data_IF_650645773600
#
_entry.id   IF_650645773600
#
_cell.length_a   1.000
_cell.length_b   1.000
_cell.length_c   1.000
_cell.angle_alpha   90.00
_cell.angle_beta   90.00
_cell.angle_gamma   90.00
#
_symmetry.space_group_name_H-M   'P 1'
#
loop_
_entity.id
_entity.type
_entity.pdbx_description
1 polymer ?
#
# COMPACT_ATOMS: atom_id res chain seq x y z
N UNK A 1 -7.30 -1.21 -10.57
CA UNK A 1 -6.16 -0.43 -10.63
C UNK A 1 -6.06 0.17 -9.28
N UNK A 2 -4.99 0.24 -8.44
CA UNK A 2 -4.83 0.17 -6.93
C UNK A 2 -4.73 2.22 -6.87
N UNK A 3 -5.98 2.56 -6.40
CA UNK A 3 -5.63 3.89 -6.26
C UNK A 3 -5.13 4.60 -4.93
N UNK A 4 -4.81 5.90 -5.03
CA UNK A 4 -4.29 6.44 -3.36
C UNK A 4 -4.84 6.45 -2.52
N UNK A 5 -6.49 6.27 -2.80
CA UNK A 5 -7.39 6.32 -1.35
C UNK A 5 -7.60 4.90 -1.41
N UNK A 6 -7.65 4.11 -2.03
CA UNK A 6 -7.43 2.15 -1.56
C UNK A 6 -6.07 2.32 -1.05
N UNK A 7 -5.10 2.90 -1.03
CA UNK A 7 -4.27 2.75 -0.41
C UNK A 7 -4.26 2.96 1.01
N UNK A 8 -4.14 4.42 1.15
CA UNK A 8 -4.86 4.19 2.54
C UNK A 8 -5.36 3.94 3.14
N UNK A 9 -6.81 3.25 2.43
CA UNK A 9 -8.39 2.56 3.63
C UNK A 9 -7.41 1.44 3.53
N UNK A 10 -6.49 0.46 2.74
CA UNK A 10 -5.75 -0.94 2.91
C UNK A 10 -5.21 -0.51 4.78
N UNK A 11 -4.18 0.55 4.11
CA UNK A 11 -3.17 0.66 5.42
C UNK A 11 -4.19 0.71 6.56
N UNK A 12 -4.86 1.53 6.37
CA UNK A 12 -6.06 2.35 7.76
C UNK A 12 -6.44 1.02 8.61
N UNK A 13 -6.95 -0.04 7.49
CA UNK A 13 -7.65 -1.18 8.07
C UNK A 13 -6.83 -2.15 8.60
N UNK A 14 -5.69 -2.16 8.22
CA UNK A 14 -4.44 -2.48 8.75
C UNK A 14 -3.80 -2.57 10.25
N UNK A 15 -4.26 -1.26 10.34
CA UNK A 15 -3.52 -0.09 11.31
C UNK A 15 -1.77 0.13 11.09
N UNK A 16 -1.49 0.58 9.89
CA UNK A 16 -0.21 0.72 9.33
C UNK A 16 0.06 2.07 9.60
N UNK A 17 1.78 2.45 9.64
CA UNK A 17 1.67 3.59 9.55
C UNK A 17 2.26 3.08 8.08
N UNK A 18 2.31 4.40 7.34
CA UNK A 18 2.99 4.29 5.74
C UNK A 18 4.68 3.79 5.85
N UNK A 19 5.56 4.04 7.20
CA UNK A 19 6.81 3.43 7.33
C UNK A 19 6.42 1.98 7.51
N UNK A 20 5.85 1.24 8.44
CA UNK A 20 5.18 -0.07 8.26
C UNK A 20 5.12 -0.69 6.85
N UNK A 21 4.05 -0.17 5.86
CA UNK A 21 3.35 -0.15 4.80
C UNK A 21 5.08 -0.38 3.43
N UNK A 22 6.14 0.27 4.16
CA UNK A 22 6.77 0.53 3.33
C UNK A 22 7.97 -0.78 3.52
N UNK A 23 7.93 -0.70 4.67
CA UNK A 23 8.92 -2.11 5.24
C UNK A 23 8.62 -3.41 4.55
N UNK A 24 7.10 -3.74 4.88
CA UNK A 24 6.38 -4.96 4.48
C UNK A 24 6.89 -5.08 2.76
N UNK A 25 6.83 -3.66 1.95
CA UNK A 25 6.70 -3.96 0.90
C UNK A 25 8.41 -3.89 0.21
N UNK A 26 9.48 -3.73 0.81
CA UNK A 26 10.88 -3.16 0.55
C UNK A 26 11.01 -2.10 0.09
N UNK A 27 9.97 -1.06 0.06
CA UNK A 27 10.73 0.39 -0.13
C UNK A 27 11.07 1.12 0.74
N UNK A 28 10.87 2.65 -0.19
CA UNK A 28 11.22 3.45 0.94
C UNK A 28 9.88 4.27 1.19
N UNK A 29 9.84 4.48 2.56
CA UNK A 29 8.84 5.57 3.17
C UNK A 29 8.31 6.53 1.74
N UNK A 30 8.60 7.33 1.43
CA UNK A 30 8.42 8.54 0.82
C UNK A 30 7.88 7.60 -0.57
N UNK A 31 8.55 6.63 -0.92
CA UNK A 31 7.44 5.56 -2.02
C UNK A 31 6.41 5.94 -1.78
N UNK A 32 5.82 5.44 -0.45
CA UNK A 32 4.46 5.31 -0.20
C UNK A 32 3.92 6.64 0.03
N UNK A 33 4.25 7.04 0.48
CA UNK A 33 3.69 8.74 0.33
C UNK A 33 3.06 9.56 -0.35
N UNK A 34 4.25 9.27 -2.07
CA UNK A 34 4.05 9.50 -3.35
C UNK A 34 3.02 8.97 -3.64
N UNK A 35 2.70 7.86 -3.51
CA UNK A 35 1.71 6.58 -4.04
C UNK A 35 0.33 7.41 -3.00
N UNK A 36 -0.01 7.86 -2.08
CA UNK A 36 -0.99 8.23 -1.49
C UNK A 36 -0.91 9.33 -1.61
N UNK A 37 -0.11 10.25 -2.26
CA UNK A 37 -0.74 11.46 -2.26
C UNK A 37 -1.41 11.73 -4.40
N UNK A 38 -0.88 10.25 -4.96
CA UNK A 38 -0.85 10.00 -6.63
C UNK A 38 -0.06 10.85 -7.49
N UNK A 39 1.00 11.61 -7.12
CA UNK A 39 2.24 11.61 -7.78
C UNK A 39 2.88 10.76 -9.00
N UNK A 40 2.82 9.56 -7.64
CA UNK A 40 3.60 8.35 -8.87
C UNK A 40 2.20 7.13 -8.56
N UNK A 41 1.63 6.64 -10.25
CA UNK A 41 0.76 5.42 -9.74
C UNK A 41 1.99 4.05 -9.19
N UNK A 42 0.65 3.48 -8.48
CA UNK A 42 1.16 2.29 -8.15
C UNK A 42 1.50 1.15 -9.11
N UNK A 43 2.69 0.37 -9.49
CA UNK A 43 2.72 -0.69 -10.33
C UNK A 43 1.87 -1.41 -10.46
N UNK A 44 1.39 -2.31 -11.39
CA UNK A 44 0.64 -3.26 -11.63
C UNK A 44 0.94 -4.48 -10.93
N UNK A 45 2.23 -4.72 -10.78
CA UNK A 45 2.36 -5.90 -9.57
C UNK A 45 2.17 -5.48 -8.40
N UNK A 46 3.16 -3.90 -7.80
CA UNK A 46 2.80 -3.63 -6.45
C UNK A 46 1.11 -4.16 -5.76
N UNK A 47 0.05 -3.74 -7.18
CA UNK A 47 -0.88 -3.53 -6.39
C UNK A 47 -1.48 -4.97 -6.76
N UNK A 48 -0.87 -6.24 -6.76
CA UNK A 48 -1.33 -7.47 -6.72
C UNK A 48 -1.01 -7.70 -5.86
N UNK A 49 0.29 -7.26 -5.28
CA UNK A 49 0.64 -8.10 -4.15
C UNK A 49 0.32 -6.95 -2.76
N UNK A 50 -0.49 -6.17 -2.54
CA UNK A 50 -1.19 -5.40 -2.10
C UNK A 50 -2.53 -6.22 -1.81
N UNK A 51 -3.38 -6.80 -2.76
CA UNK A 51 -4.16 -7.50 -2.46
C UNK A 51 -4.14 -8.86 -1.80
N UNK A 52 -3.13 -9.13 -1.97
CA UNK A 52 -2.72 -10.87 -1.41
C UNK A 52 -2.59 -10.36 0.45
N UNK A 53 -2.02 -9.32 0.75
CA UNK A 53 -2.05 -8.63 2.02
C UNK A 53 -3.37 -8.84 2.68
N UNK A 54 -4.50 -8.05 1.96
CA UNK A 54 -5.75 -8.17 2.49
C UNK A 54 -6.54 -8.86 2.68
N UNK A 55 -6.34 -10.66 1.81
CA UNK A 55 -6.91 -11.70 1.65
C UNK A 55 -5.84 -12.36 3.02
N UNK A 56 -4.87 -12.22 3.42
CA UNK A 56 -4.98 -13.30 4.59
C UNK A 56 -4.61 -12.36 5.94
N UNK A 57 -5.19 -11.52 6.14
CA UNK A 57 -5.57 -11.10 7.65
C UNK A 57 -6.83 -11.26 8.29
N UNK A 58 -7.84 -11.96 6.92
CA UNK A 58 -9.02 -12.63 7.51
C UNK A 58 -9.41 -13.95 7.64
N UNK A 59 -8.11 -14.94 8.11
CA UNK A 59 -8.55 -15.79 8.73
C UNK A 59 -7.61 -15.78 10.11
#
# INVERSE_FOLDING_TARGET
MMTPTHLKSLRAALGWSQAKLAQELGVRTNTVARWEQGVHPISPLVARLLQTLTTRQHR
#
